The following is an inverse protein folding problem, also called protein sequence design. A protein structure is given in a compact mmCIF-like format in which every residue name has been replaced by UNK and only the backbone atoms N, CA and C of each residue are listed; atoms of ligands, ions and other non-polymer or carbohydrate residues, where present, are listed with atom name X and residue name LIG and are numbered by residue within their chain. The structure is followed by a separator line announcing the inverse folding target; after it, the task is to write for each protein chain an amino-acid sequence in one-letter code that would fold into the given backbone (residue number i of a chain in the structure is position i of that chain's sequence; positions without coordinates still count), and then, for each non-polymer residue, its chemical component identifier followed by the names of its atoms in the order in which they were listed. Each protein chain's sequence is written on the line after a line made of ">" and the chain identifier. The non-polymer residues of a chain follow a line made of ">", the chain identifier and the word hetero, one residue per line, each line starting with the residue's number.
data_IF_303151293027
#
_entry.id   IF_303151293027
#
_cell.length_a   1.000
_cell.length_b   1.000
_cell.length_c   1.000
_cell.angle_alpha   90.00
_cell.angle_beta   90.00
_cell.angle_gamma   90.00
#
_symmetry.space_group_name_H-M   'P 1'
#
loop_
_entity.id
_entity.type
_entity.pdbx_description
1 polymer ?
#
# COMPACT_ATOMS: atom_id res chain seq x y z
N UNK A 1 -8.22 -12.09 -11.84
CA UNK A 1 -9.63 -11.89 -11.43
C UNK A 1 -9.99 -10.85 -13.10
N UNK A 2 -11.02 -11.88 -13.02
CA UNK A 2 -12.17 -11.22 -14.74
C UNK A 2 -11.86 -9.61 -14.41
N UNK A 3 -12.49 -8.96 -13.02
CA UNK A 3 -12.71 -7.40 -13.04
C UNK A 3 -11.61 -7.19 -12.08
N UNK A 4 -11.12 -6.23 -12.67
CA UNK A 4 -10.33 -4.62 -11.88
C UNK A 4 -11.16 -4.55 -10.31
N UNK A 5 -10.65 -4.84 -9.26
CA UNK A 5 -11.21 -4.30 -8.29
C UNK A 5 -11.28 -2.86 -7.35
N UNK A 6 -9.77 -2.41 -8.61
CA UNK A 6 -9.67 -0.60 -8.26
C UNK A 6 -10.69 0.28 -8.83
N UNK A 7 -10.85 1.08 -8.73
CA UNK A 7 -11.92 1.99 -8.76
C UNK A 7 -11.15 2.86 -9.86
N UNK A 8 -10.44 3.51 -9.55
CA UNK A 8 -9.67 4.43 -10.77
C UNK A 8 -8.75 2.80 -11.58
N UNK A 9 -9.08 3.67 -12.94
CA UNK A 9 -8.41 3.01 -14.21
C UNK A 9 -7.39 3.83 -14.98
N UNK A 10 -6.35 3.32 -14.34
CA UNK A 10 -5.04 4.49 -14.95
C UNK A 10 -4.90 3.97 -16.81
N UNK A 11 -5.26 2.81 -17.02
CA UNK A 11 -4.36 2.52 -18.36
C UNK A 11 -6.14 2.02 -18.75
N UNK A 12 -6.80 2.92 -19.90
CA UNK A 12 -7.86 2.58 -20.60
C UNK A 12 -7.98 2.67 -22.21
N UNK A 13 -6.94 3.66 -22.68
CA UNK A 13 -6.72 4.03 -23.75
C UNK A 13 -5.81 3.33 -24.26
N UNK A 14 -5.54 2.90 -25.50
CA UNK A 14 -4.26 2.32 -26.01
C UNK A 14 -3.10 3.27 -26.60
N UNK A 15 -2.16 3.52 -25.73
CA UNK A 15 -0.99 5.17 -26.12
C UNK A 15 -0.84 4.94 -27.73
N UNK A 16 -0.72 3.70 -28.24
CA UNK A 16 -0.42 3.83 -29.60
C UNK A 16 -1.55 4.44 -31.13
N UNK A 17 -2.60 4.25 -30.56
CA UNK A 17 -3.97 4.66 -31.53
C UNK A 17 -4.85 5.17 -30.78
N UNK A 18 -5.25 5.06 -29.31
CA UNK A 18 -6.43 5.93 -28.87
C UNK A 18 -7.32 4.82 -28.51
N UNK A 19 -7.52 3.71 -28.98
CA UNK A 19 -8.80 2.82 -28.77
C UNK A 19 -8.69 2.31 -27.37
N UNK A 20 -9.67 2.28 -27.32
CA UNK A 20 -10.13 1.63 -25.56
C UNK A 20 -9.47 -0.52 -26.23
N UNK A 21 -8.45 -0.42 -24.62
CA UNK A 21 -8.20 -1.72 -24.38
C UNK A 21 -8.69 -2.73 -23.99
N UNK A 22 -8.87 -3.98 -24.28
CA UNK A 22 -9.26 -4.79 -23.40
C UNK A 22 -8.51 -5.70 -22.83
N UNK A 23 -9.06 -6.40 -21.88
CA UNK A 23 -8.16 -7.08 -20.70
C UNK A 23 -8.97 -8.65 -20.61
N UNK A 24 -8.15 -8.93 -21.02
CA UNK A 24 -8.47 -10.61 -20.56
C UNK A 24 -8.34 -10.91 -18.91
N UNK A 25 -7.42 -10.33 -18.14
CA UNK A 25 -7.39 -10.45 -16.69
C UNK A 25 -6.82 -9.41 -16.14
N UNK A 26 -7.95 -8.68 -15.52
CA UNK A 26 -6.74 -7.97 -14.06
C UNK A 26 -6.33 -8.63 -13.03
N UNK A 27 -4.84 -7.94 -12.79
CA UNK A 27 -4.11 -8.35 -11.08
C UNK A 27 -4.09 -7.28 -10.09
N UNK A 28 -4.08 -5.99 -10.44
CA UNK A 28 -3.87 -4.45 -9.84
C UNK A 28 -3.67 -3.53 -10.32
N UNK A 29 -4.79 -2.55 -10.67
CA UNK A 29 -4.59 -1.32 -11.68
C UNK A 29 -4.07 -1.96 -13.30
N UNK A 30 -3.81 -1.25 -13.81
CA UNK A 30 -3.26 -1.90 -14.92
C UNK A 30 -2.11 -3.03 -15.56
N UNK A 31 -2.00 -3.87 -14.08
CA UNK A 31 -1.64 -4.66 -14.00
C UNK A 31 -2.31 -5.77 -14.31
N UNK A 32 -1.59 -6.32 -15.81
CA UNK A 32 -2.23 -8.02 -16.00
C UNK A 32 -2.35 -8.32 -17.45
N UNK A 33 -3.62 -8.76 -18.37
CA UNK A 33 -3.09 -9.00 -19.96
C UNK A 33 -4.27 -8.27 -20.31
N UNK A 34 -3.40 -7.35 -21.10
CA UNK A 34 -4.28 -6.26 -22.01
C UNK A 34 -4.03 -6.60 -23.63
N UNK A 35 -5.21 -6.25 -24.43
CA UNK A 35 -4.68 -6.32 -26.06
C UNK A 35 -5.38 -4.75 -26.46
N UNK A 36 -4.90 -4.28 -27.64
CA UNK A 36 -5.81 -3.27 -28.62
C UNK A 36 -6.43 -3.81 -29.10
N UNK A 37 -7.62 -3.91 -29.16
CA UNK A 37 -8.36 -4.38 -30.57
C UNK A 37 -7.64 -3.94 -32.07
N UNK A 38 -7.53 -3.13 -32.41
CA UNK A 38 -7.57 -1.93 -33.28
C UNK A 38 -6.06 -2.05 -34.13
N UNK A 39 -5.16 -1.78 -33.03
CA UNK A 39 -3.64 -1.79 -33.58
C UNK A 39 -2.80 -3.39 -32.95
N UNK A 40 -2.68 -4.14 -31.91
CA UNK A 40 -2.49 -5.42 -31.65
C UNK A 40 -1.84 -4.71 -30.42
N UNK A 41 -1.23 -3.33 -30.05
CA UNK A 41 -0.52 -3.16 -28.66
C UNK A 41 -1.27 -4.26 -27.48
N UNK A 42 -0.28 -4.64 -26.69
CA UNK A 42 -0.86 -5.16 -25.79
C UNK A 42 0.38 -5.86 -24.53
N UNK A 43 0.15 -6.43 -23.65
CA UNK A 43 0.82 -7.10 -22.90
C UNK A 43 1.89 -8.13 -24.02
N UNK A 44 3.35 -7.90 -23.73
CA UNK A 44 4.41 -8.21 -24.09
C UNK A 44 4.63 -10.09 -23.79
N UNK A 45 5.17 -10.78 -24.61
CA UNK A 45 5.10 -12.31 -24.31
C UNK A 45 6.62 -12.20 -22.94
N UNK A 46 5.70 -13.12 -22.06
CA UNK A 46 6.52 -13.49 -20.91
C UNK A 46 7.45 -14.34 -21.03
N UNK A 47 9.06 -13.99 -20.78
CA UNK A 47 10.09 -14.46 -20.47
C UNK A 47 10.02 -15.80 -19.29
N UNK A 48 9.60 -14.85 -18.22
CA UNK A 48 9.24 -15.43 -17.00
C UNK A 48 7.47 -15.70 -16.41
N UNK A 49 7.24 -16.25 -15.49
CA UNK A 49 5.56 -16.34 -14.97
C UNK A 49 5.87 -17.01 -13.67
N UNK A 50 4.92 -16.83 -12.51
CA UNK A 50 4.64 -17.03 -11.62
C UNK A 50 3.31 -17.93 -12.08
N UNK A 51 3.43 -19.45 -11.85
CA UNK A 51 2.29 -20.19 -12.36
C UNK A 51 1.65 -21.17 -11.16
N UNK A 52 2.21 -20.65 -9.78
CA UNK A 52 1.51 -21.42 -8.13
C UNK A 52 2.28 -20.20 -7.92
N UNK A 53 1.10 -19.75 -6.61
CA UNK A 53 1.64 -19.37 -4.72
C UNK A 53 0.82 -20.02 -4.12
N UNK A 54 1.72 -20.83 -3.28
CA UNK A 54 0.97 -21.58 -1.98
C UNK A 54 1.69 -20.81 -0.86
N UNK A 55 0.49 -19.73 -0.38
CA UNK A 55 0.83 -19.14 1.00
C UNK A 55 0.62 -20.38 2.15
N UNK A 56 0.04 -21.65 2.40
CA UNK A 56 0.23 -22.43 3.40
C UNK A 56 1.45 -22.42 3.36
N UNK A 57 2.48 -23.14 2.71
CA UNK A 57 3.36 -23.40 2.76
C UNK A 57 4.82 -22.51 2.24
N UNK A 58 4.58 -21.44 2.18
CA UNK A 58 5.39 -19.79 1.57
C UNK A 58 6.17 -20.40 0.44
N UNK A 59 5.39 -20.66 -0.42
CA UNK A 59 6.01 -21.21 -1.75
C UNK A 59 5.46 -20.68 -3.10
N UNK A 60 6.48 -19.88 -3.36
CA UNK A 60 6.24 -19.34 -5.18
C UNK A 60 6.89 -19.95 -6.08
N UNK A 61 6.43 -20.95 -6.96
CA UNK A 61 6.50 -20.84 -8.29
C UNK A 61 6.47 -20.18 -9.56
N UNK A 62 8.14 -20.36 -9.88
CA UNK A 62 8.30 -19.70 -11.17
C UNK A 62 8.73 -20.38 -12.49
N UNK A 63 7.84 -20.20 -13.52
CA UNK A 63 8.33 -21.10 -14.53
C UNK A 63 8.94 -19.75 -15.43
N UNK A 64 10.27 -20.23 -16.08
CA UNK A 64 11.08 -20.44 -17.42
C UNK A 64 10.12 -20.63 -18.62
N UNK A 65 9.92 -19.61 -19.68
CA UNK A 65 9.02 -19.86 -20.67
C UNK A 65 9.72 -20.35 -21.95
N UNK A 66 11.41 -19.72 -21.88
CA UNK A 66 12.62 -20.07 -22.78
C UNK A 66 12.74 -21.83 -22.68
N UNK A 67 13.10 -21.90 -21.40
CA UNK A 67 13.47 -23.29 -21.14
C UNK A 67 12.15 -24.52 -20.88
N UNK A 68 11.57 -23.68 -20.71
CA UNK A 68 10.53 -24.23 -20.14
C UNK A 68 10.25 -25.16 -18.96
N UNK A 69 11.25 -24.60 -18.03
CA UNK A 69 11.65 -25.24 -16.54
C UNK A 69 10.57 -24.41 -15.81
N UNK A 70 10.28 -25.53 -14.74
CA UNK A 70 9.71 -24.58 -13.22
C UNK A 70 10.78 -24.97 -12.19
N UNK A 71 10.40 -23.71 -11.54
CA UNK A 71 11.59 -24.38 -10.00
C UNK A 71 10.64 -23.77 -9.10
N UNK A 72 10.43 -23.63 -7.68
CA UNK A 72 9.75 -23.22 -6.63
C UNK A 72 10.48 -22.96 -5.67
N UNK A 73 10.01 -21.54 -5.52
CA UNK A 73 11.22 -20.54 -4.33
C UNK A 73 10.32 -20.31 -2.54
N UNK A 74 10.82 -20.14 -2.04
CA UNK A 74 10.44 -19.84 -0.86
C UNK A 74 10.08 -18.72 -0.45
N UNK A 75 8.97 -18.05 -0.07
CA UNK A 75 8.44 -16.99 -0.13
C UNK A 75 9.15 -15.70 1.24
N UNK A 76 9.86 -14.67 0.75
CA UNK A 76 10.18 -13.56 1.80
C UNK A 76 8.91 -13.37 2.40
N UNK A 77 8.19 -13.12 1.81
CA UNK A 77 6.74 -12.21 2.49
C UNK A 77 5.38 -11.95 1.62
N UNK A 78 4.36 -12.39 2.18
CA UNK A 78 3.26 -12.21 1.47
C UNK A 78 2.98 -11.24 1.08
N UNK A 79 1.76 -11.25 0.34
CA UNK A 79 1.14 -10.01 -1.08
C UNK A 79 1.85 -9.81 -2.28
N UNK A 80 0.94 -9.83 -3.05
CA UNK A 80 1.23 -9.64 -4.74
C UNK A 80 2.43 -8.59 -5.06
N UNK A 81 2.70 -7.23 -4.54
CA UNK A 81 4.16 -6.61 -4.47
C UNK A 81 5.03 -7.44 -4.38
N UNK A 82 5.50 -7.99 -3.20
CA UNK A 82 6.43 -8.72 -2.90
C UNK A 82 6.75 -9.99 -3.90
N UNK A 83 5.98 -10.60 -4.20
CA UNK A 83 6.03 -11.78 -5.18
C UNK A 83 6.48 -11.23 -6.57
N UNK A 84 6.33 -9.97 -7.20
CA UNK A 84 6.72 -9.07 -7.92
C UNK A 84 7.81 -8.74 -8.04
N UNK A 85 8.14 -8.19 -6.59
CA UNK A 85 9.80 -8.05 -6.05
C UNK A 85 10.51 -8.85 -6.11
N UNK A 86 9.76 -10.49 -5.56
CA UNK A 86 10.92 -11.83 -5.85
C UNK A 86 11.11 -12.05 -7.13
N UNK A 87 9.77 -12.26 -7.98
CA UNK A 87 10.16 -12.65 -9.63
C UNK A 87 11.49 -11.63 -10.26
N UNK A 88 11.00 -10.56 -10.01
CA UNK A 88 12.30 -9.31 -10.66
C UNK A 88 13.26 -9.89 -10.02
N UNK A 89 14.12 -9.96 -8.83
CA UNK A 89 15.14 -10.66 -8.05
C UNK A 89 15.59 -11.65 -8.62
N UNK A 90 14.90 -12.95 -8.67
CA UNK A 90 15.01 -13.95 -9.29
C UNK A 90 15.41 -14.07 -10.42
N UNK A 91 15.05 -13.39 -11.44
CA UNK A 91 15.02 -13.03 -12.79
C UNK A 91 16.53 -12.28 -12.78
N UNK A 92 16.97 -11.41 -12.07
CA UNK A 92 18.06 -10.45 -12.33
C UNK A 92 19.23 -11.55 -12.00
N UNK A 93 18.90 -12.36 -10.58
CA UNK A 93 19.74 -13.38 -10.23
C UNK A 93 20.20 -14.75 -11.36
N UNK A 94 19.47 -14.91 -11.40
CA UNK A 94 19.21 -15.82 -12.98
C UNK A 94 20.40 -15.72 -13.91
N UNK A 95 19.73 -14.23 -14.62
CA UNK A 95 20.74 -13.64 -15.28
C UNK A 95 22.27 -13.63 -15.53
N UNK A 96 22.52 -12.99 -14.21
CA UNK A 96 23.65 -13.39 -13.73
C UNK A 96 24.67 -14.90 -13.27
N UNK A 97 23.70 -15.95 -13.47
CA UNK A 97 24.05 -16.91 -13.08
C UNK A 97 24.16 -18.25 -12.14
N UNK A 98 22.98 -17.50 -11.41
CA UNK A 98 23.16 -18.71 -10.31
C UNK A 98 22.40 -19.39 -10.42
N UNK A 99 22.27 -20.47 -9.77
CA UNK A 99 21.70 -21.60 -10.17
C UNK A 99 19.94 -21.22 -8.84
N UNK A 100 18.92 -22.52 -9.70
CA UNK A 100 17.67 -21.76 -8.79
C UNK A 100 17.86 -22.41 -6.97
N UNK A 101 18.72 -23.36 -6.75
CA UNK A 101 19.01 -23.90 -5.45
C UNK A 101 19.83 -22.50 -4.80
N UNK A 102 21.00 -22.43 -5.01
CA UNK A 102 21.20 -21.49 -4.45
C UNK A 102 20.55 -19.74 -4.00
N UNK A 103 19.88 -19.14 -5.48
CA UNK A 103 19.02 -18.66 -4.99
C UNK A 103 17.83 -18.72 -3.84
N UNK A 104 17.18 -19.85 -4.00
CA UNK A 104 16.44 -19.93 -3.19
C UNK A 104 16.47 -20.33 -1.58
N UNK A 105 18.13 -20.48 -1.33
CA UNK A 105 18.93 -20.86 -0.66
C UNK A 105 18.84 -19.65 0.42
N UNK A 106 18.91 -18.59 -0.44
CA UNK A 106 19.39 -17.36 0.33
C UNK A 106 18.14 -16.59 0.59
N UNK A 107 16.99 -16.65 -0.15
CA UNK A 107 16.02 -16.43 0.04
C UNK A 107 15.24 -16.66 1.51
N UNK A 108 15.34 -18.40 1.72
CA UNK A 108 15.49 -18.51 3.02
C UNK A 108 15.76 -17.67 4.09
N UNK A 109 17.16 -17.28 4.22
CA UNK A 109 18.20 -16.76 5.13
C UNK A 109 17.34 -15.30 4.83
N UNK A 110 16.67 -14.55 4.05
CA UNK A 110 16.22 -13.10 3.67
C UNK A 110 15.15 -12.67 4.64
N UNK A 111 15.34 -11.31 5.21
CA UNK A 111 14.48 -10.88 6.64
C UNK A 111 13.89 -9.77 5.91
N UNK A 112 12.82 -9.81 5.78
CA UNK A 112 12.43 -8.08 5.43
C UNK A 112 12.34 -7.11 6.60
N UNK A 113 12.59 -5.94 6.06
CA UNK A 113 13.31 -4.95 6.83
C UNK A 113 11.95 -4.23 7.45
N UNK A 114 11.69 -4.12 8.73
CA UNK A 114 10.24 -3.73 9.80
C UNK A 114 10.29 -2.28 9.40
N UNK A 115 10.76 -1.60 8.61
CA UNK A 115 10.47 -0.37 8.60
C UNK A 115 9.18 0.09 7.44
N UNK A 116 8.98 -0.81 7.10
CA UNK A 116 7.48 -0.43 5.88
C UNK A 116 6.33 -0.54 6.45
N UNK A 117 6.18 -0.97 8.04
CA UNK A 117 4.82 -1.67 8.38
C UNK A 117 5.54 -1.93 10.18
N UNK A 118 4.73 -1.40 10.80
CA UNK A 118 5.37 -1.27 12.16
C UNK A 118 3.45 -1.41 13.18
N UNK A 119 3.34 -2.39 13.64
CA UNK A 119 1.85 -2.74 14.63
C UNK A 119 2.12 -2.60 15.89
N UNK A 120 1.32 -1.60 16.68
CA UNK A 120 1.99 -1.57 18.52
C UNK A 120 0.54 -1.70 18.92
N UNK A 121 1.21 -1.75 20.37
CA UNK A 121 -0.60 -1.77 20.94
C UNK A 121 -0.76 -0.98 22.52
N UNK A 122 -1.44 -0.33 22.50
CA UNK A 122 -1.43 1.24 23.29
C UNK A 122 -2.78 0.86 23.98
N UNK A 123 -3.12 0.50 25.45
CA UNK A 123 -4.13 0.73 26.37
C UNK A 123 -5.66 0.09 25.53
N UNK A 124 -5.20 -0.90 25.13
CA UNK A 124 -5.70 -1.69 24.25
C UNK A 124 -6.58 -0.98 23.06
N UNK A 125 -5.78 0.08 22.24
CA UNK A 125 -6.11 0.76 20.80
C UNK A 125 -4.59 -0.28 19.84
N UNK A 126 -5.18 -0.54 18.92
CA UNK A 126 -3.83 -1.10 17.64
C UNK A 126 -3.63 0.41 17.16
N UNK A 127 -2.46 0.14 17.30
CA UNK A 127 -1.40 1.44 16.32
C UNK A 127 -0.70 1.09 15.10
N UNK A 128 -1.49 1.16 13.95
CA UNK A 128 -0.16 0.63 12.68
C UNK A 128 0.09 1.23 11.60
N UNK A 129 1.54 1.76 11.74
CA UNK A 129 2.24 2.60 10.95
C UNK A 129 2.63 1.78 9.53
N UNK A 130 2.18 2.53 8.27
CA UNK A 130 2.33 1.82 7.13
C UNK A 130 3.29 3.08 6.03
N UNK A 131 3.55 2.90 5.33
CA UNK A 131 4.29 3.43 4.30
C UNK A 131 3.59 3.23 3.33
N UNK A 132 2.90 4.79 2.75
CA UNK A 132 2.04 4.17 1.86
C UNK A 132 2.75 4.44 0.45
N UNK A 133 3.78 5.31 0.50
CA UNK A 133 4.36 5.91 -1.10
C UNK A 133 3.42 6.35 -1.60
N UNK A 134 3.15 7.50 -1.20
CA UNK A 134 1.75 8.27 -2.12
C UNK A 134 1.90 8.81 -3.48
N UNK A 135 3.26 8.68 -4.17
CA UNK A 135 3.53 8.97 -5.60
C UNK A 135 3.72 7.94 -6.15
N UNK A 136 3.48 6.71 -5.78
CA UNK A 136 3.43 5.23 -6.41
C UNK A 136 2.05 5.18 -6.28
N UNK A 137 0.97 5.36 -6.87
CA UNK A 137 -0.71 4.99 -6.73
C UNK A 137 -0.66 3.47 -6.64
N UNK A 138 -0.13 3.50 -7.10
CA UNK A 138 -0.68 1.16 -6.97
C UNK A 138 -0.05 0.77 -5.60
N UNK A 139 1.32 1.43 -5.26
CA UNK A 139 1.59 0.82 -4.13
C UNK A 139 0.82 1.83 -2.46
N UNK A 140 0.29 3.09 -2.84
CA UNK A 140 -0.39 4.05 -1.89
C UNK A 140 -1.94 3.08 -2.48
N UNK A 141 -2.82 2.94 -3.34
CA UNK A 141 -3.99 1.76 -3.69
C UNK A 141 -4.16 0.70 -2.68
N UNK A 142 -2.53 -0.34 -2.52
CA UNK A 142 -2.73 -1.20 -2.07
C UNK A 142 -2.43 -0.94 -0.53
N UNK A 143 -2.14 -0.07 0.16
CA UNK A 143 -2.62 0.13 1.80
C UNK A 143 -3.37 0.72 1.59
N UNK A 144 -4.38 1.32 1.19
CA UNK A 144 -5.53 1.70 1.18
C UNK A 144 -6.47 0.85 0.93
N UNK A 145 -6.22 -0.30 0.61
CA UNK A 145 -6.85 -1.61 0.25
C UNK A 145 -7.12 -1.82 1.81
N UNK A 146 -5.78 -2.43 1.98
CA UNK A 146 -5.27 -2.85 3.42
C UNK A 146 -5.99 -2.53 4.43
N UNK A 147 -6.36 -1.30 4.31
CA UNK A 147 -7.13 -0.63 5.59
C UNK A 147 -8.28 -0.62 5.52
N UNK A 148 -9.24 -0.78 4.12
CA UNK A 148 -10.55 -0.56 3.92
C UNK A 148 -11.20 -2.07 4.68
N UNK A 149 -10.00 -2.84 4.10
CA UNK A 149 -10.45 -4.58 4.74
C UNK A 149 -10.29 -5.16 6.42
N UNK A 150 -9.79 -4.11 6.86
CA UNK A 150 -9.90 -4.36 8.47
C UNK A 150 -11.34 -3.87 9.11
N UNK A 151 -11.92 -4.96 9.88
CA UNK A 151 -12.93 -4.49 10.15
C UNK A 151 -13.55 -3.29 11.29
N UNK A 152 -12.57 -3.04 12.09
CA UNK A 152 -12.92 -2.07 13.48
C UNK A 152 -12.66 -1.06 13.05
N UNK A 153 -13.49 -0.45 13.98
CA UNK A 153 -13.62 0.87 13.92
C UNK A 153 -12.26 1.77 13.80
N UNK A 154 -12.13 2.72 12.85
CA UNK A 154 -10.70 3.67 13.29
C UNK A 154 -10.70 5.10 12.49
N UNK A 155 -9.56 5.54 12.87
CA UNK A 155 -9.21 6.50 12.68
C UNK A 155 -7.91 6.85 11.41
N UNK A 156 -8.17 7.28 10.53
CA UNK A 156 -6.63 7.40 9.62
C UNK A 156 -5.84 8.37 9.98
N UNK A 157 -4.64 8.29 9.96
CA UNK A 157 -3.74 9.52 9.84
C UNK A 157 -3.06 9.47 8.25
N UNK A 158 -2.77 10.56 7.78
CA UNK A 158 -2.49 10.58 6.12
C UNK A 158 -1.29 11.95 5.99
N UNK A 159 -0.61 11.83 5.75
CA UNK A 159 0.40 12.57 5.27
C UNK A 159 1.41 12.37 4.33
N UNK A 160 0.70 11.96 3.10
CA UNK A 160 1.20 12.06 1.98
C UNK A 160 2.21 13.00 1.34
N UNK A 161 3.34 13.23 0.96
CA UNK A 161 4.04 14.78 0.23
C UNK A 161 4.90 14.13 -0.60
N UNK A 162 5.21 15.61 -1.28
CA UNK A 162 6.68 15.23 -2.42
C UNK A 162 7.57 16.04 -1.80
N UNK A 163 7.82 16.19 -0.63
CA UNK A 163 8.87 17.44 0.19
C UNK A 163 10.15 17.04 -0.58
N UNK A 164 10.65 16.47 -1.25
CA UNK A 164 12.03 16.22 -1.63
C UNK A 164 11.99 16.14 -3.35
N UNK A 165 10.89 16.42 -4.02
CA UNK A 165 10.37 16.51 -5.51
C UNK A 165 10.36 17.91 -6.05
N UNK A 166 11.23 18.73 -6.92
CA UNK A 166 10.50 19.64 -7.57
C UNK A 166 9.32 19.23 -8.88
N UNK A 167 8.58 18.50 -8.26
CA UNK A 167 7.30 18.29 -9.18
C UNK A 167 6.18 18.88 -8.85
N UNK A 168 5.95 19.48 -9.99
CA UNK A 168 4.88 20.88 -10.30
C UNK A 168 3.50 19.72 -10.24
N UNK A 169 3.75 18.50 -10.38
CA UNK A 169 2.81 17.74 -11.01
C UNK A 169 1.86 16.80 -9.49
N UNK A 170 0.35 16.95 -9.05
CA UNK A 170 -0.29 16.26 -8.62
C UNK A 170 -1.03 15.09 -9.25
N UNK A 171 -0.34 14.38 -10.65
CA UNK A 171 -1.36 13.57 -11.15
C UNK A 171 -1.65 12.19 -10.50
N UNK A 172 -0.19 11.66 -9.82
CA UNK A 172 -0.54 10.43 -8.82
C UNK A 172 -1.94 10.48 -7.62
N UNK A 173 -2.08 11.71 -7.19
CA UNK A 173 -3.12 11.70 -6.61
C UNK A 173 -4.91 11.10 -7.13
N UNK A 174 -4.69 11.41 -8.26
CA UNK A 174 -5.50 10.90 -9.10
C UNK A 174 -5.57 9.53 -9.72
N UNK A 175 -4.73 9.12 -9.77
CA UNK A 175 -4.64 7.59 -10.12
C UNK A 175 -4.79 6.55 -8.96
N UNK A 176 -4.58 7.29 -7.45
CA UNK A 176 -4.96 6.60 -6.22
C UNK A 176 -5.97 6.24 -6.23
N UNK A 177 -6.97 5.03 -5.37
CA UNK A 177 -7.91 4.77 -4.87
C UNK A 177 -8.08 5.28 -3.74
N UNK A 178 -8.04 6.71 -3.28
CA UNK A 178 -8.98 7.41 -2.54
C UNK A 178 -10.05 6.55 -1.93
N UNK A 179 -11.50 6.52 -2.86
CA UNK A 179 -12.32 5.70 -2.56
C UNK A 179 -12.32 4.68 -1.48
N UNK A 180 -11.57 3.87 -1.38
CA UNK A 180 -10.76 3.21 -0.42
C UNK A 180 -11.22 3.21 1.30
N UNK A 181 -10.89 4.66 1.37
CA UNK A 181 -10.89 5.50 2.68
C UNK A 181 -12.51 5.83 3.36
N UNK A 182 -13.26 5.60 1.98
CA UNK A 182 -14.41 5.71 2.08
C UNK A 182 -15.38 4.71 3.23
N UNK A 183 -15.28 4.67 4.14
CA UNK A 183 -15.85 3.44 5.09
C UNK A 183 -16.54 3.89 5.98
N UNK A 184 -17.59 3.24 6.21
CA UNK A 184 -18.43 3.26 7.30
C UNK A 184 -17.64 3.02 8.59
N UNK A 185 -16.82 2.15 8.47
CA UNK A 185 -15.64 2.28 10.30
C UNK A 185 -14.79 3.18 10.12
N UNK A 186 -14.76 3.97 8.95
CA UNK A 186 -13.95 5.10 9.23
C UNK A 186 -14.03 6.39 9.99
N UNK A 187 -14.38 6.40 11.11
CA UNK A 187 -14.74 7.63 12.33
C UNK A 187 -14.20 8.80 11.79
N UNK A 188 -12.45 9.04 11.35
CA UNK A 188 -11.89 9.95 11.49
C UNK A 188 -10.60 9.90 10.36
N UNK A 189 -10.46 10.87 9.54
CA UNK A 189 -9.42 11.09 8.23
C UNK A 189 -8.71 12.15 8.87
N UNK A 190 -7.14 12.64 9.50
CA UNK A 190 -6.51 13.46 9.67
C UNK A 190 -5.92 13.44 8.59
N UNK A 191 -5.43 14.60 8.07
CA UNK A 191 -4.17 15.12 6.67
C UNK A 191 -3.61 16.02 7.29
N UNK A 192 -2.28 16.06 6.96
CA UNK A 192 -1.33 16.93 7.26
C UNK A 192 -0.24 16.98 5.76
N UNK A 193 0.77 17.85 6.46
CA UNK A 193 1.71 17.87 5.35
C UNK A 193 1.84 19.16 4.44
N UNK A 194 2.57 19.22 3.64
CA UNK A 194 2.12 20.50 2.40
C UNK A 194 1.55 20.11 1.39
N UNK A 195 0.64 18.82 1.43
CA UNK A 195 0.21 18.87 0.17
C UNK A 195 -1.83 18.13 0.70
N UNK A 196 -1.81 18.53 2.09
CA UNK A 196 -2.95 18.50 2.78
C UNK A 196 -4.03 19.15 2.31
N UNK A 197 -4.45 20.25 1.44
CA UNK A 197 -5.15 21.01 0.44
C UNK A 197 -5.63 19.95 -0.43
N UNK A 198 -4.67 19.21 -1.03
CA UNK A 198 -4.86 18.30 -2.21
C UNK A 198 -5.49 17.29 -1.85
N UNK A 199 -5.00 16.95 -0.51
CA UNK A 199 -5.73 15.81 -0.50
C UNK A 199 -6.98 15.67 0.35
N UNK A 200 -7.21 16.58 0.74
CA UNK A 200 -8.73 16.76 1.34
C UNK A 200 -9.62 17.24 0.14
N UNK A 201 -9.23 17.91 -1.22
CA UNK A 201 -10.08 17.58 -2.32
C UNK A 201 -10.19 16.16 -2.91
N UNK A 202 -8.87 15.49 -2.57
CA UNK A 202 -9.09 14.04 -3.64
C UNK A 202 -10.08 13.18 -2.24
N UNK A 203 -10.12 13.39 -0.95
CA UNK A 203 -10.99 12.73 -0.37
C UNK A 203 -12.52 13.23 -0.65
N UNK A 204 -12.90 14.53 -0.59
CA UNK A 204 -13.86 15.10 -0.86
C UNK A 204 -14.46 14.15 -2.26
N UNK A 205 -13.69 14.45 -3.09
CA UNK A 205 -13.98 13.91 -4.51
C UNK A 205 -14.14 12.14 -4.42
N UNK A 206 -13.43 11.31 -3.30
CA UNK A 206 -14.01 9.95 -2.93
C UNK A 206 -14.85 9.89 -2.38
N UNK A 207 -16.16 10.74 -2.30
CA UNK A 207 -17.28 10.87 -1.18
C UNK A 207 -16.88 10.66 0.13
N UNK A 208 -16.00 11.11 0.67
CA UNK A 208 -15.57 11.13 2.19
C UNK A 208 -16.27 12.42 2.99
N UNK A 209 -17.29 12.47 3.65
CA UNK A 209 -18.17 13.00 4.36
C UNK A 209 -16.87 14.68 4.87
N UNK A 210 -17.51 15.52 4.57
CA UNK A 210 -16.48 16.64 5.10
C UNK A 210 -16.07 16.50 6.74
N UNK A 211 -17.41 16.08 7.56
CA UNK A 211 -17.20 16.12 8.84
C UNK A 211 -16.33 15.30 9.21
N UNK A 212 -15.58 14.07 8.40
CA UNK A 212 -14.53 13.00 8.90
C UNK A 212 -13.04 13.72 8.76
N UNK A 213 -13.17 14.89 8.04
CA UNK A 213 -12.16 15.21 7.37
C UNK A 213 -11.92 16.38 8.48
N UNK A 214 -10.43 16.33 9.40
CA UNK A 214 -9.39 17.10 10.01
C UNK A 214 -8.32 17.36 8.88
N UNK A 215 -7.75 18.48 9.09
CA UNK A 215 -6.56 18.90 8.37
C UNK A 215 -5.88 20.15 9.39
N UNK A 216 -4.47 19.59 9.19
CA UNK A 216 -3.54 20.84 9.85
C UNK A 216 -2.04 21.11 8.87
N UNK A 217 -1.19 22.07 8.88
CA UNK A 217 0.02 21.62 7.95
C UNK A 217 0.71 20.85 8.47
N UNK A 218 0.77 20.90 10.16
CA UNK A 218 1.55 20.40 11.20
C UNK A 218 1.51 18.88 11.58
N UNK A 219 2.08 17.92 11.38
CA UNK A 219 1.57 16.79 11.36
C UNK A 219 1.59 16.56 12.75
N UNK A 220 2.45 16.65 13.52
CA UNK A 220 1.55 16.51 15.29
C UNK A 220 0.59 16.93 15.95
N UNK A 221 0.92 18.84 15.31
CA UNK A 221 0.13 19.78 15.72
C UNK A 221 -1.64 19.03 15.24
N UNK A 222 -1.54 18.43 14.60
CA UNK A 222 -3.35 17.98 13.49
C UNK A 222 -3.59 16.66 14.60
N UNK A 223 -2.66 15.91 14.53
CA UNK A 223 -3.35 14.60 15.69
C UNK A 223 -3.31 15.39 17.23
N UNK A 224 -2.85 16.38 17.65
CA UNK A 224 -2.88 16.83 18.94
C UNK A 224 -4.72 17.94 19.04
N UNK A 225 -4.67 18.03 17.66
CA UNK A 225 -5.95 18.73 17.79
C UNK A 225 -7.41 18.30 17.36
N UNK A 226 -7.18 16.97 16.42
CA UNK A 226 -8.13 16.36 15.91
C UNK A 226 -8.34 15.08 16.86
N UNK A 227 -7.46 14.58 17.17
CA UNK A 227 -7.42 12.98 17.04
C UNK A 227 -8.20 12.93 18.28
N UNK A 228 -9.12 11.91 18.29
CA UNK A 228 -10.26 11.37 18.96
C UNK A 228 -10.44 9.97 19.11
N UNK A 229 -9.97 9.43 20.31
CA UNK A 229 -9.53 8.35 20.13
C UNK A 229 -10.82 7.53 21.03
N UNK A 230 -12.05 7.82 21.52
CA UNK A 230 -12.72 7.15 22.27
C UNK A 230 -13.89 6.70 21.50
N UNK A 231 -14.02 6.51 19.99
CA UNK A 231 -14.94 5.76 19.47
C UNK A 231 -14.22 4.73 18.39
N UNK A 232 -12.93 4.63 18.37
CA UNK A 232 -12.21 3.58 17.74
C UNK A 232 -11.74 2.42 18.44
N UNK A 233 -11.01 1.48 17.97
CA UNK A 233 -10.42 0.49 17.97
C UNK A 233 -8.84 0.50 17.50
N UNK A 234 -8.74 1.27 16.11
CA UNK A 234 -7.25 1.19 15.48
C UNK A 234 -7.01 2.73 15.01
N UNK A 235 -5.76 3.09 15.09
CA UNK A 235 -5.18 4.43 14.45
C UNK A 235 -4.59 3.85 13.34
N UNK A 236 -4.69 3.87 11.63
CA UNK A 236 -3.89 3.73 10.94
C UNK A 236 -3.00 5.05 10.68
N UNK A 237 -1.75 5.07 11.08
CA UNK A 237 -0.76 5.93 10.07
C UNK A 237 -0.07 5.87 8.94
N UNK A 238 -0.32 6.12 8.07
CA UNK A 238 0.07 6.54 6.46
C UNK A 238 0.89 7.68 6.16
N UNK A 239 2.36 7.49 5.82
CA UNK A 239 2.96 8.25 5.61
C UNK A 239 4.02 8.06 4.57
N UNK A 240 4.42 8.92 4.07
CA UNK A 240 5.64 8.89 2.83
C UNK A 240 7.27 8.21 2.83
N UNK A 241 7.80 8.32 2.81
CA UNK A 241 9.05 7.61 2.44
C UNK A 241 10.08 8.57 3.32
N UNK A 242 9.76 9.96 2.70
CA UNK A 242 10.55 10.94 3.51
C UNK A 242 10.05 11.53 4.70
N UNK A 243 8.55 10.92 5.05
CA UNK A 243 8.48 11.87 6.88
C UNK A 243 8.67 10.69 7.72
N UNK A 244 9.95 10.08 7.37
CA UNK A 244 9.89 9.64 8.40
C UNK A 244 10.14 9.70 10.08
N UNK A 245 11.01 10.80 10.43
CA UNK A 245 10.65 11.89 11.55
C UNK A 245 9.46 12.15 12.25
N UNK A 246 8.95 12.58 11.06
CA UNK A 246 7.23 12.67 11.62
C UNK A 246 6.33 11.54 11.76
N UNK A 247 6.99 10.62 11.16
CA UNK A 247 5.94 9.64 11.53
C UNK A 247 6.16 8.89 12.95
N UNK A 248 7.46 9.14 13.48
CA UNK A 248 7.97 8.61 15.02
C UNK A 248 7.21 9.63 15.86
N UNK A 249 7.62 10.99 15.40
CA UNK A 249 6.78 12.00 16.36
C UNK A 249 5.33 11.91 16.48
N UNK A 250 4.84 11.80 15.13
CA UNK A 250 3.28 11.25 15.46
C UNK A 250 3.02 9.93 15.89
N UNK A 251 3.32 9.02 16.18
CA UNK A 251 3.68 7.97 16.96
C UNK A 251 3.46 8.13 18.24
N UNK A 252 4.50 8.95 18.37
CA UNK A 252 4.70 9.25 20.17
C UNK A 252 3.55 9.91 20.65
N UNK A 253 2.92 11.09 19.95
CA UNK A 253 1.88 11.83 20.40
C UNK A 253 0.59 10.84 20.41
N UNK A 254 0.42 10.21 19.22
CA UNK A 254 -0.63 8.96 19.31
C UNK A 254 -0.77 8.64 20.14
N UNK A 255 0.21 7.82 20.83
CA UNK A 255 0.88 6.66 22.17
C UNK A 255 0.04 7.96 23.63
N UNK A 256 1.04 8.80 23.58
CA UNK A 256 0.65 9.91 24.83
C UNK A 256 -0.84 10.23 25.04
N UNK A 257 -1.61 10.53 23.37
CA UNK A 257 -3.02 10.58 23.94
C UNK A 257 -3.81 9.52 24.11
N UNK A 258 -3.66 8.58 23.40
CA UNK A 258 -4.24 7.32 24.21
C UNK A 258 -3.77 6.64 25.34
N UNK A 259 -2.57 6.81 26.40
CA UNK A 259 -1.91 6.69 27.56
C UNK A 259 -2.98 7.39 28.13
N UNK A 260 -3.46 9.25 28.52
CA UNK A 260 -3.71 10.24 28.67
C UNK A 260 -5.68 10.01 28.93
N UNK A 261 -5.83 9.24 27.77
CA UNK A 261 -7.49 9.38 27.66
C UNK A 261 -7.97 7.81 28.58
N UNK A 262 -7.16 7.15 28.49
CA UNK A 262 -7.71 5.87 28.79
C UNK A 262 -6.98 5.38 29.77
N UNK A 263 -5.69 5.76 30.16
CA UNK A 263 -4.69 5.31 31.22
C UNK A 263 -3.57 4.41 31.28
N UNK A 264 -2.45 4.32 31.85
CA UNK A 264 -1.66 3.13 31.79
C UNK A 264 -2.63 1.88 32.19
N UNK A 265 -2.77 0.93 31.72
CA UNK A 265 -2.97 -0.56 32.41
C UNK A 265 -1.48 -0.85 33.11
N UNK A 266 -1.91 -0.24 34.44
CA UNK A 266 -1.36 -0.75 35.50
C UNK A 266 -0.77 -2.21 35.48
N UNK A 267 -0.06 -3.50 34.61
CA UNK A 267 -0.37 -4.63 35.71
C UNK A 267 0.09 -5.20 36.64
N UNK A 268 -0.68 -4.60 38.02
CA UNK A 268 -0.61 -4.93 38.99
C UNK A 268 0.18 -6.77 38.96
N UNK A 269 1.03 -6.67 38.95
CA UNK A 269 1.52 -8.13 39.17
C UNK A 269 1.27 -8.17 40.84
N UNK A 270 -0.06 -9.31 40.76
CA UNK A 270 0.02 -10.20 42.73
C UNK A 270 0.62 -11.72 42.31
#
# INVERSE_FOLDING_TARGET
>A
TEKCENIVQDMVLCPKCGTKLEYEYYRYHHVGKMKCPNCGFGTPKRDYETTKIDFENKLVTIKDNDKNTEYSYSMVADGIINIYNMLSAIVALKQVGLSDEKINDALKKTKIVDTRFLQDEVAGKKIVLHLAKGQNPIACSRVFDYVRKQPEKKTIILFLDDLHEDNETITWFYDTDYEFLNGDNVEQIIVSGKRSKDTIVRLLMAGVPKEKIFADRDEVESVRKYFKPKDIESVYVLYDLYAMKQKEEVHQEVKKILEDTFGKKVEEWK
#
